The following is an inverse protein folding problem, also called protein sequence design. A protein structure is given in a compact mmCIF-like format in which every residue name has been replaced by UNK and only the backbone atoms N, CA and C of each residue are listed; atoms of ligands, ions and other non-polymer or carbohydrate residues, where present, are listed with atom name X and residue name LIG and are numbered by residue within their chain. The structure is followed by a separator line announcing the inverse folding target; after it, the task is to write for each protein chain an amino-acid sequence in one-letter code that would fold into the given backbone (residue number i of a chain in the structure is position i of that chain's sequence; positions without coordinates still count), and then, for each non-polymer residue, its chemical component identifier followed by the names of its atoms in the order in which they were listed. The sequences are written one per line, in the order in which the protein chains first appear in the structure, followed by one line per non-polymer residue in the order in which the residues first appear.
data_IF_066348002004
#
_entry.id   IF_066348002004
#
_cell.length_a   1.000
_cell.length_b   1.000
_cell.length_c   1.000
_cell.angle_alpha   90.00
_cell.angle_beta   90.00
_cell.angle_gamma   90.00
#
_symmetry.space_group_name_H-M   'P 1'
#
loop_
_entity.id
_entity.type
_entity.pdbx_description
1 polymer ?
#
# COMPACT_ATOMS: atom_id res chain seq x y z
N UNK A 1 8.92 -9.42 21.87
CA UNK A 1 8.68 -8.74 20.92
C UNK A 1 6.95 -8.08 20.62
N UNK A 2 6.36 -7.14 20.16
CA UNK A 2 5.50 -6.68 19.89
C UNK A 2 4.79 -7.62 18.76
N UNK A 3 3.87 -8.21 18.83
CA UNK A 3 3.39 -8.96 17.03
C UNK A 3 2.69 -8.13 16.38
N UNK A 4 2.19 -6.37 16.71
CA UNK A 4 1.92 -5.80 15.90
C UNK A 4 2.98 -4.74 15.36
N UNK A 5 2.80 -5.13 14.10
CA UNK A 5 3.72 -4.10 12.93
C UNK A 5 3.76 -2.93 12.23
N UNK A 6 2.14 -2.32 12.70
CA UNK A 6 2.16 -1.23 12.40
C UNK A 6 1.20 -0.83 13.84
N UNK A 7 1.61 0.33 14.47
CA UNK A 7 1.09 0.93 15.56
C UNK A 7 0.57 2.59 15.57
N UNK A 8 -0.25 2.69 15.56
CA UNK A 8 -1.19 4.35 15.40
C UNK A 8 -1.34 4.85 16.69
N UNK A 9 -0.90 6.34 17.29
CA UNK A 9 -1.70 6.23 18.80
C UNK A 9 -2.26 7.64 18.03
N UNK A 10 -3.58 8.14 18.59
CA UNK A 10 -4.29 9.73 18.37
C UNK A 10 -3.58 10.19 17.12
N UNK A 11 -3.62 9.67 16.25
CA UNK A 11 -3.11 10.80 15.40
C UNK A 11 -3.68 11.68 14.70
N UNK A 12 -3.25 12.64 14.25
CA UNK A 12 -3.74 14.45 13.84
C UNK A 12 -2.62 14.49 12.58
N UNK A 13 -3.58 15.00 11.23
CA UNK A 13 -3.11 15.48 10.43
C UNK A 13 -3.49 17.65 11.08
N UNK A 14 -2.77 17.98 10.39
CA UNK A 14 -2.68 19.05 9.88
C UNK A 14 -4.76 19.44 9.43
N UNK A 15 -5.48 20.87 10.21
CA UNK A 15 -6.67 21.29 9.62
C UNK A 15 -6.74 21.42 8.24
N UNK A 16 -7.39 20.94 8.37
CA UNK A 16 -7.62 21.11 6.14
C UNK A 16 -9.19 22.35 6.16
N UNK A 17 -9.11 23.36 5.97
CA UNK A 17 -9.79 24.56 5.28
C UNK A 17 -11.40 23.73 4.70
N UNK A 18 -11.13 22.98 3.75
CA UNK A 18 -12.23 22.91 2.96
C UNK A 18 -13.04 21.72 3.72
N UNK A 19 -12.79 20.95 4.69
CA UNK A 19 -13.15 19.92 4.95
C UNK A 19 -13.70 20.85 6.82
N UNK A 20 -13.28 21.71 7.23
CA UNK A 20 -13.52 22.69 8.42
C UNK A 20 -13.11 21.71 9.16
N UNK A 21 -12.02 20.52 9.22
CA UNK A 21 -11.33 19.86 10.51
C UNK A 21 -9.94 19.06 9.94
N UNK A 22 -9.53 18.26 10.91
CA UNK A 22 -8.17 17.79 10.20
C UNK A 22 -8.55 16.45 9.53
N UNK A 23 -7.88 15.66 8.87
CA UNK A 23 -8.22 15.00 7.59
C UNK A 23 -8.26 13.92 8.75
N UNK A 24 -6.75 13.52 9.59
CA UNK A 24 -6.96 12.47 10.69
C UNK A 24 -7.19 13.35 11.52
N UNK A 25 -8.25 12.54 12.72
CA UNK A 25 -8.99 13.15 14.03
C UNK A 25 -8.56 12.52 14.96
N UNK A 26 -7.46 11.70 15.83
CA UNK A 26 -7.42 11.02 16.83
C UNK A 26 -7.39 9.81 16.50
N UNK A 27 -7.08 9.41 15.05
CA UNK A 27 -6.59 7.47 14.71
C UNK A 27 -5.99 6.58 15.69
N UNK A 28 -6.17 6.24 16.28
CA UNK A 28 -5.63 4.65 16.57
C UNK A 28 -6.20 3.54 16.38
N UNK A 29 -5.09 2.74 15.55
CA UNK A 29 -5.19 1.52 15.40
C UNK A 29 -3.67 0.67 15.51
N UNK A 30 -3.60 -0.77 15.26
CA UNK A 30 -3.09 -1.49 15.25
C UNK A 30 -3.17 -2.66 14.31
N UNK A 31 -2.01 -2.98 13.17
CA UNK A 31 -1.79 -4.02 12.60
C UNK A 31 -0.76 -5.39 12.77
N UNK A 32 -1.05 -6.35 12.92
CA UNK A 32 -0.50 -7.62 13.28
C UNK A 32 0.47 -7.68 11.74
N UNK A 33 1.36 -8.88 12.12
CA UNK A 33 2.46 -9.30 11.28
C UNK A 33 1.46 -10.56 10.80
N UNK A 34 1.93 -10.41 9.43
CA UNK A 34 0.83 -11.44 8.29
C UNK A 34 -0.31 -10.91 8.81
N UNK A 35 -0.94 -9.84 8.83
CA UNK A 35 -2.60 -9.72 8.65
C UNK A 35 -2.74 -9.15 7.22
N UNK A 36 -3.83 -9.47 6.67
CA UNK A 36 -4.60 -8.54 5.38
C UNK A 36 -5.40 -7.87 6.16
N UNK A 37 -5.26 -6.68 6.19
CA UNK A 37 -6.28 -5.53 6.53
C UNK A 37 -6.84 -4.66 5.55
N UNK A 38 -8.35 -4.01 5.40
CA UNK A 38 -8.72 -3.20 4.54
C UNK A 38 -9.04 -2.06 5.20
N UNK A 39 -8.65 -0.87 4.62
CA UNK A 39 -8.95 0.68 4.99
C UNK A 39 -10.68 0.47 4.01
N UNK A 40 -11.53 0.91 4.81
CA UNK A 40 -12.99 1.08 4.41
C UNK A 40 -13.83 2.43 4.67
N UNK A 41 -14.74 2.93 4.30
CA UNK A 41 -14.77 4.10 4.24
C UNK A 41 -15.01 5.02 3.34
N UNK A 42 -16.09 5.77 2.87
CA UNK A 42 -16.76 7.16 2.37
C UNK A 42 -15.17 8.00 1.82
N UNK A 43 -15.95 8.32 0.42
CA UNK A 43 -14.71 9.52 -0.05
C UNK A 43 -14.15 10.46 0.99
N UNK A 44 -12.60 10.80 1.27
CA UNK A 44 -12.68 11.71 1.81
C UNK A 44 -12.61 11.53 3.58
N UNK A 45 -12.81 9.84 3.66
CA UNK A 45 -12.86 9.83 5.14
C UNK A 45 -11.47 9.67 5.59
N UNK A 46 -10.50 9.93 4.97
CA UNK A 46 -8.71 9.66 5.13
C UNK A 46 -8.52 8.43 5.10
N UNK A 47 -8.85 7.42 4.37
CA UNK A 47 -8.38 6.26 4.40
C UNK A 47 -6.66 6.51 3.34
N UNK A 48 -6.81 7.05 2.49
CA UNK A 48 -5.50 7.09 1.91
C UNK A 48 -4.67 8.24 2.69
N UNK A 49 -5.11 8.90 3.28
CA UNK A 49 -3.90 9.72 3.90
C UNK A 49 -3.56 9.06 4.88
N UNK A 50 -4.10 8.10 5.50
CA UNK A 50 -3.57 7.05 7.05
C UNK A 50 -2.62 6.51 6.20
N UNK A 51 -2.75 5.37 4.96
CA UNK A 51 -1.35 4.95 4.11
C UNK A 51 -0.61 5.86 3.93
N UNK A 52 -0.56 7.08 3.25
CA UNK A 52 0.00 8.14 2.91
C UNK A 52 1.19 8.65 4.75
N UNK A 53 0.49 8.67 5.60
CA UNK A 53 1.22 8.96 6.59
C UNK A 53 1.87 7.82 7.04
N UNK A 54 1.53 6.26 7.05
CA UNK A 54 2.37 5.02 7.80
C UNK A 54 4.15 5.33 6.90
N UNK A 55 4.23 5.91 6.05
CA UNK A 55 5.33 5.92 5.14
C UNK A 55 5.79 7.44 5.16
N UNK A 56 5.40 8.77 6.14
CA UNK A 56 5.89 9.83 5.80
C UNK A 56 5.67 10.82 5.04
N UNK A 57 4.53 10.54 3.57
CA UNK A 57 4.14 11.08 2.95
C UNK A 57 3.55 12.21 3.63
N UNK A 58 2.44 12.33 4.23
CA UNK A 58 1.59 12.82 4.84
C UNK A 58 2.01 13.03 6.50
N UNK A 59 2.41 14.03 6.74
CA UNK A 59 2.86 14.70 7.85
C UNK A 59 1.91 14.52 9.19
N UNK A 60 2.15 13.67 10.32
CA UNK A 60 1.19 14.22 11.32
C UNK A 60 1.41 15.52 11.88
N UNK A 61 0.63 15.99 13.06
CA UNK A 61 0.84 17.12 13.73
C UNK A 61 0.91 16.61 15.31
N UNK A 62 -0.17 15.34 16.06
CA UNK A 62 -0.47 14.71 16.82
C UNK A 62 -0.55 13.20 16.40
N UNK A 63 0.27 12.40 18.13
CA UNK A 63 0.40 11.17 17.83
C UNK A 63 1.50 10.55 17.13
N UNK A 64 1.67 9.43 17.43
CA UNK A 64 2.45 8.57 17.26
C UNK A 64 2.14 7.45 15.87
N UNK A 65 3.41 7.86 15.21
CA UNK A 65 2.75 6.16 14.11
C UNK A 65 4.41 5.12 14.79
N UNK A 66 4.49 3.75 14.83
CA UNK A 66 5.46 2.80 14.75
C UNK A 66 5.14 1.58 14.07
N UNK A 67 6.09 1.84 13.20
CA UNK A 67 6.37 0.04 12.11
C UNK A 67 7.68 -0.56 12.45
N UNK A 68 7.07 -1.76 12.91
CA UNK A 68 7.85 -2.80 13.64
C UNK A 68 8.46 -2.12 14.68
N UNK A 69 7.77 -1.28 15.95
CA UNK A 69 8.06 -1.03 17.15
C UNK A 69 9.67 0.22 16.85
N UNK A 70 9.40 0.69 15.51
CA UNK A 70 10.47 2.05 15.42
C UNK A 70 9.33 3.33 15.27
N UNK A 71 9.99 4.14 15.87
CA UNK A 71 9.04 5.52 15.34
C UNK A 71 8.85 6.27 14.18
N UNK A 72 7.85 6.59 13.47
CA UNK A 72 8.38 7.55 12.22
C UNK A 72 8.87 8.60 12.82
N UNK A 73 10.27 8.94 12.27
CA UNK A 73 10.89 10.54 12.04
C UNK A 73 11.63 10.68 11.11
N UNK A 74 12.18 11.56 11.20
CA UNK A 74 13.27 12.17 9.94
C UNK A 74 14.70 11.37 10.09
N UNK A 75 14.75 10.67 10.67
CA UNK A 75 16.14 10.02 10.74
C UNK A 75 15.62 8.38 10.94
N UNK A 76 14.83 7.84 11.35
CA UNK A 76 14.30 6.58 10.84
C UNK A 76 13.47 5.88 9.72
N UNK A 77 12.99 7.20 9.69
CA UNK A 77 11.84 7.24 8.02
C UNK A 77 12.88 6.52 6.72
N UNK A 78 13.90 6.54 6.54
CA UNK A 78 14.74 6.17 4.85
C UNK A 78 14.34 4.97 5.28
N UNK A 79 15.31 3.94 6.93
CA UNK A 79 15.01 2.67 6.99
C UNK A 79 13.46 2.16 7.13
N UNK A 80 12.48 2.73 7.33
CA UNK A 80 11.25 2.36 7.23
C UNK A 80 10.28 2.11 6.16
N UNK A 81 10.64 3.32 4.83
CA UNK A 81 10.33 3.32 3.21
C UNK A 81 11.14 2.20 2.78
N UNK A 82 12.01 1.22 3.64
CA UNK A 82 12.75 -0.16 2.77
C UNK A 82 12.17 -1.24 3.30
N UNK A 83 11.60 -0.98 4.36
CA UNK A 83 10.82 -2.46 4.66
C UNK A 83 8.90 -2.38 4.34
N UNK A 84 8.52 -0.92 4.10
CA UNK A 84 7.16 -0.78 3.56
C UNK A 84 7.29 -0.49 1.85
N UNK A 85 6.56 -1.59 1.09
CA UNK A 85 6.30 -0.98 -0.21
C UNK A 85 5.14 -0.10 -0.16
N UNK A 86 5.01 0.85 -1.03
CA UNK A 86 3.87 1.18 -0.99
C UNK A 86 3.24 1.32 -2.73
N UNK A 87 1.73 0.85 -2.65
CA UNK A 87 1.01 0.71 -4.12
C UNK A 87 0.12 2.22 -4.01
N UNK A 88 0.98 3.26 -5.22
CA UNK A 88 0.09 4.11 -5.25
C UNK A 88 -1.43 3.43 -6.24
N UNK A 89 -2.33 4.71 -5.78
CA UNK A 89 -3.38 4.89 -6.79
C UNK A 89 -3.10 4.97 -8.31
N UNK A 90 -3.48 3.96 -9.22
CA UNK A 90 -3.13 4.41 -10.75
C UNK A 90 -1.66 4.05 -10.71
N UNK A 91 -0.94 2.83 -9.78
CA UNK A 91 0.36 2.29 -10.25
C UNK A 91 1.40 3.77 -9.64
N UNK A 92 0.86 4.59 -10.17
CA UNK A 92 1.86 6.08 -10.05
C UNK A 92 3.41 5.84 -11.14
N UNK A 93 2.93 4.61 -12.43
CA UNK A 93 4.27 4.21 -13.02
C UNK A 93 4.54 5.69 -13.79
N UNK A 94 6.33 5.60 -14.38
CA UNK A 94 6.80 6.82 -15.42
C UNK A 94 6.54 5.95 -17.03
N UNK A 95 5.20 6.56 -17.01
CA UNK A 95 4.67 6.26 -18.72
C UNK A 95 6.10 5.67 -19.67
N UNK A 96 6.86 6.58 -19.66
CA UNK A 96 7.96 7.00 -20.66
C UNK A 96 8.98 5.35 -20.57
N UNK A 97 9.10 4.93 -19.21
CA UNK A 97 10.11 3.81 -19.37
C UNK A 97 9.39 2.47 -19.03
N UNK A 98 10.23 1.73 -19.64
CA UNK A 98 9.78 0.04 -19.60
C UNK A 98 9.07 -0.34 -18.41
N UNK A 99 8.96 -1.45 -18.51
CA UNK A 99 8.43 -2.30 -17.06
C UNK A 99 9.72 -2.72 -16.42
N UNK A 100 10.65 -2.85 -17.05
CA UNK A 100 11.63 -3.66 -16.17
C UNK A 100 12.61 -1.96 -15.44
N UNK A 101 12.48 -1.25 -16.49
CA UNK A 101 12.91 0.30 -15.79
C UNK A 101 11.99 1.21 -14.45
N UNK A 102 10.89 0.78 -14.80
CA UNK A 102 9.95 1.33 -13.49
C UNK A 102 9.77 0.25 -12.39
N UNK A 103 10.49 -0.66 -12.62
CA UNK A 103 10.46 -1.89 -10.95
C UNK A 103 11.51 -1.83 -10.59
N UNK A 104 12.83 -1.41 -11.59
CA UNK A 104 14.24 -0.75 -11.07
C UNK A 104 14.41 0.39 -10.61
N UNK A 105 13.11 1.59 -11.00
CA UNK A 105 12.93 2.50 -9.63
C UNK A 105 12.71 2.63 -8.36
N UNK A 106 12.29 1.02 -7.68
CA UNK A 106 12.12 0.60 -6.63
C UNK A 106 12.75 0.82 -5.77
N UNK A 107 14.56 0.44 -6.62
CA UNK A 107 15.96 0.54 -6.24
C UNK A 107 16.18 1.56 -5.85
N UNK A 108 16.16 2.73 -6.17
CA UNK A 108 16.59 4.21 -5.72
C UNK A 108 16.60 4.59 -4.34
N UNK A 109 15.61 4.42 -3.80
CA UNK A 109 15.81 4.45 -2.02
C UNK A 109 16.94 3.91 -1.46
N UNK A 110 17.58 3.01 -1.88
CA UNK A 110 18.64 2.06 -1.26
C UNK A 110 20.35 2.44 -2.19
N UNK A 111 20.42 3.08 -3.04
CA UNK A 111 21.26 3.50 -3.87
C UNK A 111 21.98 4.85 -3.59
N UNK A 112 23.13 5.54 -3.60
CA UNK A 112 23.71 6.83 -3.36
C UNK A 112 23.28 7.48 -4.96
N UNK A 113 23.49 8.39 -4.61
CA UNK A 113 23.56 9.41 -6.14
C UNK A 113 24.43 8.90 -7.27
N UNK A 114 25.86 8.66 -6.91
CA UNK A 114 26.70 7.88 -7.74
C UNK A 114 26.56 6.77 -8.04
N UNK A 115 25.62 5.71 -7.24
CA UNK A 115 25.79 4.52 -7.51
C UNK A 115 24.35 4.59 -8.96
N UNK A 116 23.68 5.54 -8.72
CA UNK A 116 22.29 5.39 -9.62
C UNK A 116 22.76 5.89 -11.35
N UNK A 117 23.59 6.92 -10.78
CA UNK A 117 24.60 7.34 -12.54
C UNK A 117 24.81 6.52 -12.78
N UNK A 118 25.94 5.53 -12.39
CA UNK A 118 26.19 3.77 -13.20
C UNK A 118 25.32 3.43 -13.74
N UNK A 119 23.80 3.23 -13.49
CA UNK A 119 23.01 2.76 -14.02
C UNK A 119 22.51 1.42 -12.73
N UNK A 120 21.56 0.43 -13.06
CA UNK A 120 21.54 -0.47 -12.17
C UNK A 120 22.44 -1.62 -12.38
N UNK A 121 23.21 -2.29 -11.26
CA UNK A 121 23.82 -3.76 -11.36
C UNK A 121 22.69 -4.79 -12.21
N UNK A 122 23.74 -5.58 -12.72
CA UNK A 122 22.89 -6.61 -13.38
C UNK A 122 22.10 -7.45 -12.45
N UNK A 123 22.51 -7.67 -10.87
CA UNK A 123 21.81 -8.22 -9.76
C UNK A 123 20.26 -7.61 -9.56
N UNK A 124 20.22 -6.22 -9.42
CA UNK A 124 19.06 -5.73 -9.57
C UNK A 124 18.29 -5.93 -10.97
N UNK A 125 19.00 -5.75 -12.21
CA UNK A 125 18.08 -6.37 -13.05
C UNK A 125 17.55 -7.43 -13.46
N UNK A 126 18.28 -8.58 -12.62
CA UNK A 126 17.60 -10.37 -12.94
C UNK A 126 16.58 -10.16 -11.74
N UNK A 127 17.14 -9.48 -10.75
CA UNK A 127 15.50 -9.47 -9.43
C UNK A 127 14.03 -8.75 -10.24
N UNK A 128 14.21 -7.86 -10.56
CA UNK A 128 13.30 -7.09 -11.20
C UNK A 128 12.64 -7.62 -12.51
N UNK A 129 13.67 -8.92 -13.34
CA UNK A 129 12.93 -9.55 -14.21
C UNK A 129 12.33 -10.82 -13.38
N UNK A 130 12.97 -11.50 -12.62
CA UNK A 130 12.08 -12.24 -11.72
C UNK A 130 11.01 -12.19 -10.99
N UNK A 131 10.88 -11.17 -10.49
CA UNK A 131 9.58 -10.40 -10.04
C UNK A 131 8.35 -10.01 -11.13
N UNK A 132 8.91 -9.38 -12.80
CA UNK A 132 8.29 -9.83 -13.82
C UNK A 132 7.81 -10.64 -13.89
N UNK A 133 8.61 -12.33 -13.85
CA UNK A 133 7.93 -13.46 -14.44
C UNK A 133 7.54 -13.92 -13.30
N UNK A 134 7.15 -13.66 -11.96
CA UNK A 134 6.66 -14.17 -10.90
C UNK A 134 5.20 -13.23 -11.35
N UNK A 135 5.14 -11.88 -11.95
CA UNK A 135 3.64 -11.15 -12.07
C UNK A 135 3.51 -11.89 -13.36
N UNK A 136 3.98 -12.60 -14.50
CA UNK A 136 3.48 -12.88 -16.05
C UNK A 136 3.77 -11.79 -16.48
N UNK A 137 4.52 -10.93 -16.32
CA UNK A 137 4.99 -10.28 -17.47
C UNK A 137 6.68 -9.86 -17.95
N UNK A 138 7.32 -11.21 -17.70
CA UNK A 138 8.56 -11.33 -18.25
C UNK A 138 8.75 -10.59 -19.74
N UNK A 139 7.74 -11.02 -20.72
CA UNK A 139 7.92 -10.97 -22.08
C UNK A 139 7.48 -9.56 -22.34
N UNK A 140 6.82 -8.58 -21.01
CA UNK A 140 6.62 -7.12 -21.52
C UNK A 140 7.63 -6.00 -20.67
N UNK A 141 8.97 -6.89 -20.40
CA UNK A 141 10.21 -6.64 -19.48
C UNK A 141 9.99 -5.15 -19.81
N UNK A 142 10.63 -4.78 -21.72
CA UNK A 142 11.05 -4.14 -22.60
C UNK A 142 10.21 -3.20 -23.05
N UNK A 143 8.72 -3.13 -23.05
CA UNK A 143 7.87 -2.50 -22.94
C UNK A 143 7.40 -1.48 -22.36
N UNK A 144 7.29 0.03 -22.54
CA UNK A 144 6.60 0.50 -22.01
C UNK A 144 5.51 0.65 -21.39
N UNK A 145 5.44 1.19 -20.36
CA UNK A 145 4.41 1.27 -19.27
C UNK A 145 3.15 2.02 -19.70
N UNK A 146 3.32 2.76 -20.46
CA UNK A 146 2.20 3.40 -21.54
C UNK A 146 1.66 2.58 -22.53
N UNK A 147 2.03 1.80 -22.47
CA UNK A 147 1.72 0.42 -23.88
C UNK A 147 0.75 -0.90 -23.00
N UNK A 148 0.74 -1.18 -21.94
CA UNK A 148 0.58 -1.93 -21.24
C UNK A 148 -0.95 -1.70 -20.23
N UNK A 149 -1.99 -2.56 -20.29
CA UNK A 149 -3.13 -2.48 -19.81
C UNK A 149 -3.54 -1.82 -18.25
N UNK A 150 -4.37 -1.51 -18.14
CA UNK A 150 -4.23 -1.05 -16.53
C UNK A 150 -4.15 -2.40 -15.72
N UNK A 151 -4.34 -3.35 -15.86
CA UNK A 151 -4.07 -4.50 -15.14
C UNK A 151 -2.34 -4.88 -14.81
N UNK A 152 -1.99 -5.15 -16.77
CA UNK A 152 -0.34 -5.09 -16.34
C UNK A 152 -0.06 -3.63 -15.85
N UNK A 153 -0.26 -2.47 -15.38
CA UNK A 153 0.49 -1.52 -15.18
C UNK A 153 0.70 -1.73 -13.60
N UNK A 154 -0.67 -2.40 -13.11
CA UNK A 154 -0.83 -2.25 -11.76
C UNK A 154 0.54 -3.14 -11.08
N UNK A 155 0.48 -4.90 -11.95
CA UNK A 155 1.24 -5.51 -11.65
C UNK A 155 2.90 -5.19 -11.94
N UNK A 156 3.01 -4.38 -12.45
CA UNK A 156 4.34 -3.66 -12.64
C UNK A 156 4.22 -2.64 -11.68
N UNK A 157 3.72 -2.02 -11.13
CA UNK A 157 3.48 -1.18 -9.83
C UNK A 157 4.00 -2.06 -8.56
N UNK A 158 3.22 -3.41 -8.42
CA UNK A 158 3.80 -4.34 -7.49
C UNK A 158 4.98 -4.65 -7.60
N UNK A 159 5.25 -5.05 -8.36
CA UNK A 159 6.77 -5.61 -9.16
C UNK A 159 7.93 -4.07 -8.34
N UNK A 160 7.52 -3.51 -8.35
CA UNK A 160 8.15 -2.37 -8.23
C UNK A 160 7.94 -1.41 -6.59
N UNK A 161 6.86 -2.35 -5.95
CA UNK A 161 6.94 -2.07 -4.55
C UNK A 161 7.30 -2.95 -3.84
N UNK A 162 7.68 -4.63 -4.19
CA UNK A 162 8.23 -5.50 -3.99
C UNK A 162 9.73 -5.72 -3.96
N UNK A 163 10.14 -5.19 -4.85
CA UNK A 163 12.04 -5.25 -5.08
C UNK A 163 12.68 -5.19 -4.11
N UNK A 164 12.45 -3.97 -2.71
CA UNK A 164 12.58 -3.91 -1.89
C UNK A 164 12.84 -4.85 -0.89
N UNK A 165 11.85 -6.12 -1.16
CA UNK A 165 11.71 -7.26 -0.27
C UNK A 165 11.00 -6.65 1.03
N UNK A 166 9.91 -5.92 0.67
CA UNK A 166 9.07 -5.24 1.64
C UNK A 166 8.41 -6.41 3.02
N UNK A 167 8.45 -6.13 4.15
CA UNK A 167 7.44 -6.62 5.31
C UNK A 167 6.13 -6.56 5.06
N UNK A 168 5.67 -5.19 4.77
CA UNK A 168 4.51 -4.69 4.81
C UNK A 168 4.27 -4.26 3.07
N UNK A 169 2.81 -4.32 3.07
CA UNK A 169 2.43 -3.79 1.29
C UNK A 169 1.09 -2.72 1.64
N UNK A 170 1.49 -1.55 1.37
CA UNK A 170 0.58 -0.59 1.62
C UNK A 170 0.04 -0.57 0.46
N UNK A 171 -0.98 -0.77 -0.11
CA UNK A 171 -2.16 -0.49 -1.54
C UNK A 171 -3.47 0.46 -1.40
N UNK A 172 -2.85 1.86 -1.80
CA UNK A 172 -3.90 2.35 -1.98
C UNK A 172 -4.78 2.58 -3.13
N UNK A 173 -6.23 1.87 -3.06
CA UNK A 173 -7.14 1.66 -4.43
C UNK A 173 -6.44 0.84 -5.09
N UNK A 174 -5.95 -0.68 -5.13
CA UNK A 174 -4.96 -1.23 -6.09
C UNK A 174 -6.06 -1.88 -7.43
N UNK A 175 -7.42 -1.73 -7.34
CA UNK A 175 -8.20 -2.60 -8.17
C UNK A 175 -9.23 -0.87 -9.01
N UNK A 176 -8.90 0.02 -8.32
CA UNK A 176 -9.39 1.22 -9.05
C UNK A 176 -9.37 1.31 -10.35
N UNK A 177 -10.36 1.54 -11.41
CA UNK A 177 -10.52 1.82 -12.75
C UNK A 177 -10.22 0.85 -13.56
N UNK A 178 -9.59 -1.02 -12.97
CA UNK A 178 -9.53 -1.92 -13.81
C UNK A 178 -10.84 -2.78 -13.99
N UNK A 179 -11.19 -3.68 -15.12
CA UNK A 179 -11.96 -4.41 -15.07
C UNK A 179 -12.09 -5.48 -14.50
N UNK A 180 -13.33 -6.23 -14.03
CA UNK A 180 -13.53 -7.25 -13.07
C UNK A 180 -12.31 -8.60 -13.49
N UNK A 181 -11.85 -8.60 -14.97
CA UNK A 181 -10.69 -10.01 -14.83
C UNK A 181 -9.53 -9.03 -14.25
N UNK A 182 -9.38 -8.25 -14.36
CA UNK A 182 -8.06 -7.65 -14.30
C UNK A 182 -7.81 -6.99 -12.67
N UNK A 183 -9.13 -6.62 -11.79
CA UNK A 183 -9.33 -6.72 -10.44
C UNK A 183 -9.01 -7.69 -9.56
N UNK A 184 -9.49 -8.85 -10.22
CA UNK A 184 -9.72 -10.34 -9.58
C UNK A 184 -7.95 -10.91 -9.48
N UNK A 185 -7.47 -10.71 -10.70
CA UNK A 185 -5.77 -11.33 -10.45
C UNK A 185 -5.08 -9.88 -9.82
N UNK A 186 -4.77 -8.75 -9.84
CA UNK A 186 -4.33 -7.93 -8.96
C UNK A 186 -4.62 -8.42 -7.83
N UNK A 187 -6.16 -8.66 -7.03
CA UNK A 187 -6.36 -9.41 -5.44
C UNK A 187 -5.85 -10.36 -5.59
N UNK A 188 -6.03 -11.78 -6.56
CA UNK A 188 -5.22 -12.60 -6.10
C UNK A 188 -3.50 -12.74 -6.10
N UNK A 189 -3.47 -11.77 -6.98
CA UNK A 189 -1.10 -11.54 -6.61
C UNK A 189 -1.44 -11.52 -5.07
N UNK A 190 -2.24 -9.79 -4.34
CA UNK A 190 -2.04 -9.67 -3.16
C UNK A 190 -2.38 -10.76 -1.85
N UNK A 191 -3.42 -11.58 -2.40
CA UNK A 191 -3.73 -12.82 -1.30
C UNK A 191 -2.49 -13.37 -1.75
N UNK A 192 -1.74 -14.32 -2.84
CA UNK A 192 -0.82 -14.96 -2.82
C UNK A 192 0.83 -14.41 -2.00
N UNK A 193 1.16 -13.37 -1.75
CA UNK A 193 2.25 -12.67 -1.55
C UNK A 193 1.48 -12.48 0.09
N UNK A 194 0.31 -12.54 0.55
CA UNK A 194 -0.11 -12.54 2.11
C UNK A 194 -0.09 -14.21 2.10
N UNK A 195 -0.85 -14.86 1.98
CA UNK A 195 -0.66 -16.16 2.16
C UNK A 195 0.38 -17.28 2.20
N UNK A 196 1.52 -17.18 0.47
CA UNK A 196 2.45 -17.94 0.52
C UNK A 196 4.18 -17.03 1.47
N UNK A 197 4.03 -15.97 1.63
CA UNK A 197 5.06 -15.05 1.75
C UNK A 197 5.00 -14.29 3.54
N UNK A 198 3.70 -14.79 4.19
CA UNK A 198 3.24 -14.10 5.10
C UNK A 198 3.21 -12.68 5.12
N UNK A 199 3.35 -12.05 4.12
CA UNK A 199 3.41 -10.42 3.94
C UNK A 199 2.09 -9.96 4.46
N UNK A 200 2.60 -8.68 5.44
CA UNK A 200 1.26 -7.94 6.04
C UNK A 200 0.81 -6.89 4.68
N UNK A 201 -0.04 -6.58 4.72
CA UNK A 201 -0.96 -6.25 3.44
C UNK A 201 -2.13 -5.01 4.18
N UNK A 202 -2.27 -3.61 4.04
CA UNK A 202 -2.73 -3.22 4.24
C UNK A 202 -3.60 -2.46 2.90
N UNK A 203 -4.71 -2.67 2.75
CA UNK A 203 -5.42 -2.40 1.27
C UNK A 203 -6.54 -0.98 1.45
N UNK A 204 -6.47 -0.08 0.66
CA UNK A 204 -7.94 1.01 0.72
C UNK A 204 -8.68 0.02 -0.19
N UNK A 205 -9.82 -0.09 -0.02
CA UNK A 205 -11.00 -0.93 -1.30
C UNK A 205 -12.06 -0.25 -0.66
N UNK A 206 -13.27 -0.21 -1.73
CA UNK A 206 -14.52 0.08 -2.00
C UNK A 206 -15.77 -0.58 -1.96
N UNK A 207 -15.01 -1.85 -1.91
CA UNK A 207 -16.15 -3.23 -2.56
C UNK A 207 -16.22 -3.92 -1.39
N UNK A 208 -17.33 -4.09 -0.84
CA UNK A 208 -17.58 -4.89 0.50
C UNK A 208 -17.24 -6.15 0.32
N UNK A 209 -17.86 -6.71 -0.69
CA UNK A 209 -17.66 -8.33 -1.14
C UNK A 209 -16.13 -8.52 -1.29
N UNK A 210 -15.20 -7.71 -2.21
CA UNK A 210 -13.95 -7.54 -2.63
C UNK A 210 -13.20 -7.76 -0.82
N UNK A 211 -13.46 -6.57 -0.17
CA UNK A 211 -12.98 -7.24 0.99
C UNK A 211 -12.92 -8.05 1.58
N UNK A 212 -14.37 -8.32 2.24
CA UNK A 212 -14.81 -9.78 2.57
C UNK A 212 -13.72 -10.88 2.17
N UNK A 213 -14.09 -10.86 0.81
CA UNK A 213 -13.00 -12.05 -0.05
C UNK A 213 -11.71 -12.22 0.65
N UNK A 214 -11.11 -11.29 0.65
CA UNK A 214 -9.61 -11.20 0.29
C UNK A 214 -9.07 -11.37 1.95
N UNK A 215 -9.55 -10.08 2.33
CA UNK A 215 -9.03 -9.55 3.66
C UNK A 215 -9.65 -10.31 4.97
N UNK A 216 -8.92 -10.42 6.24
CA UNK A 216 -9.21 -11.00 7.76
C UNK A 216 -10.01 -9.96 8.54
N UNK A 217 -9.78 -8.72 8.35
CA UNK A 217 -9.82 -7.83 8.98
C UNK A 217 -10.33 -6.15 8.31
N UNK A 218 -11.27 -5.30 9.01
CA UNK A 218 -11.48 -4.43 8.72
C UNK A 218 -11.55 -3.18 9.58
N UNK A 219 -10.80 -2.05 9.07
CA UNK A 219 -11.30 -0.74 9.72
C UNK A 219 -12.02 0.43 8.74
N UNK A 220 -12.93 0.70 9.57
CA UNK A 220 -13.74 1.65 8.90
C UNK A 220 -13.62 2.83 9.12
N UNK A 221 -13.32 3.90 8.65
CA UNK A 221 -13.40 5.58 8.62
C UNK A 221 -14.24 6.55 8.15
N UNK A 222 -14.90 6.74 9.09
CA UNK A 222 -15.51 8.15 8.76
C UNK A 222 -14.96 9.62 9.43
N UNK A 223 -14.84 10.38 8.75
CA UNK A 223 -14.61 11.76 9.05
C UNK A 223 -13.13 11.74 9.82
N UNK A 224 -11.97 11.13 9.68
CA UNK A 224 -11.24 10.99 9.49
C UNK A 224 -10.82 10.41 11.44
N UNK A 225 -11.72 9.46 11.70
CA UNK A 225 -11.98 8.64 13.07
C UNK A 225 -12.01 7.07 12.65
N UNK A 226 -11.69 6.37 13.50
CA UNK A 226 -12.02 5.11 13.01
C UNK A 226 -12.81 4.72 13.76
N UNK A 227 -14.39 4.05 13.08
CA UNK A 227 -15.77 4.45 13.66
C UNK A 227 -16.18 2.54 13.65
N UNK A 228 -15.47 1.46 13.00
CA UNK A 228 -15.36 0.22 12.99
C UNK A 228 -14.00 -0.47 13.37
N UNK A 229 -13.85 -1.70 13.69
CA UNK A 229 -12.54 -2.64 13.78
C UNK A 229 -13.36 -3.46 13.97
N UNK A 230 -12.97 -4.64 13.45
CA UNK A 230 -13.27 -6.20 13.60
C UNK A 230 -13.42 -7.18 12.06
N UNK A 231 -13.52 -8.16 12.28
CA UNK A 231 -12.80 -9.25 11.21
C UNK A 231 -14.55 -8.92 10.15
N UNK A 232 -14.16 -9.95 8.86
CA UNK A 232 -14.74 -8.86 7.70
C UNK A 232 -15.92 -9.66 7.32
N UNK A 233 -16.38 -10.94 8.22
CA UNK A 233 -17.36 -11.86 8.29
C UNK A 233 -18.71 -11.59 8.34
N UNK A 234 -19.11 -9.91 8.64
CA UNK A 234 -20.04 -9.68 8.78
C UNK A 234 -19.87 -8.05 8.31
N UNK A 235 -19.04 -7.65 7.66
CA UNK A 235 -18.90 -6.32 6.97
C UNK A 235 -20.03 -5.80 6.52
N UNK A 236 -20.92 -6.34 5.82
CA UNK A 236 -22.11 -5.84 4.98
C UNK A 236 -22.87 -5.35 6.22
N UNK A 237 -23.11 -5.76 7.10
CA UNK A 237 -24.08 -5.71 8.10
C UNK A 237 -23.14 -4.90 9.07
N UNK A 238 -22.41 -4.42 9.62
CA UNK A 238 -21.23 -3.65 10.47
C UNK A 238 -21.29 -2.49 9.29
N UNK A 239 -21.36 -2.12 8.25
CA UNK A 239 -20.85 -0.93 7.21
C UNK A 239 -22.12 -0.29 7.55
N UNK A 240 -23.68 -1.26 6.99
CA UNK A 240 -24.80 -0.33 6.93
C UNK A 240 -24.96 0.08 7.99
N UNK A 241 -24.80 -0.32 9.03
CA UNK A 241 -24.70 0.47 10.79
C UNK A 241 -24.04 1.66 11.24
N UNK A 242 -22.97 1.53 10.39
CA UNK A 242 -22.01 2.81 10.24
C UNK A 242 -22.96 4.28 9.95
N UNK A 243 -23.14 3.54 8.43
CA UNK A 243 -23.95 4.60 7.76
C UNK A 243 -25.45 5.14 7.95
N UNK A 244 -26.43 4.35 8.73
CA UNK A 244 -27.64 4.00 9.04
C UNK A 244 -27.78 5.38 9.54
#
# INVERSE_FOLDING_TARGET
MSDFVIECHNLETAYAASLNRPILNGINCQIKRGEFVVLLGLNGAGKSTLLRSLVGLVPTVRGEIQINGVPITPRTLPKIRRDVGMLFQGGGLIRQLSALENVLCGRLGMRTTWQTLLGFPKSDRLLALDLLEQLGLRQLADQKTSQLSGGQQQRVAIARALIQSPQILLADEPITGLDVVASQQVMETLSELHTQQGMTIVAVLHDLGIAAKYAQRAIVLDAGRVVYEGLCDNLQTQFAKVYS
#
